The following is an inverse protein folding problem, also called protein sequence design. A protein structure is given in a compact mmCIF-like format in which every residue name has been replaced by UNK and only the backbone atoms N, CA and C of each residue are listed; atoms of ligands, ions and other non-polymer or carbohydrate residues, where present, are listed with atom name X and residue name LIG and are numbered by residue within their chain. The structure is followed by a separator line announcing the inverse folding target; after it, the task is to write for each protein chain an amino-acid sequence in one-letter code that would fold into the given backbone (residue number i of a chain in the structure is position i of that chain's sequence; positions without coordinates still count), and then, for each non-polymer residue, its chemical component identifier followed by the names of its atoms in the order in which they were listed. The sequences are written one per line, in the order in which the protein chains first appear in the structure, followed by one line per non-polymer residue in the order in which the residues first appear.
data_IF_999673522371
#
_entry.id   IF_999673522371
#
_cell.length_a   1.000
_cell.length_b   1.000
_cell.length_c   1.000
_cell.angle_alpha   90.00
_cell.angle_beta   90.00
_cell.angle_gamma   90.00
#
_symmetry.space_group_name_H-M   'P 1'
#
loop_
_entity.id
_entity.type
_entity.pdbx_description
1 polymer ?
#
# COMPACT_ATOMS: atom_id res chain seq x y z
N UNK A 1 -3.30 14.87 -7.64
CA UNK A 1 -2.15 14.54 -8.29
C UNK A 1 -1.42 15.08 -9.42
N UNK A 2 -0.35 14.93 -10.43
CA UNK A 2 0.51 15.25 -11.45
C UNK A 2 -0.32 14.11 -12.57
N UNK A 3 -0.36 14.65 -13.68
CA UNK A 3 -0.56 13.48 -14.75
C UNK A 3 0.50 13.85 -15.89
N UNK A 4 1.22 12.88 -15.84
CA UNK A 4 2.56 13.17 -16.96
C UNK A 4 2.04 13.02 -18.18
N UNK A 5 1.13 13.25 -18.50
CA UNK A 5 0.59 13.28 -19.86
C UNK A 5 0.40 14.54 -20.22
N UNK A 6 -0.92 15.15 -19.56
CA UNK A 6 -1.00 16.50 -20.22
C UNK A 6 -0.27 17.51 -18.88
N UNK A 7 0.45 17.06 -18.18
CA UNK A 7 1.04 17.97 -17.58
C UNK A 7 0.17 18.95 -16.28
N UNK A 8 -0.59 18.38 -15.46
CA UNK A 8 -1.22 19.20 -14.72
C UNK A 8 -2.12 18.80 -13.73
N UNK A 9 -2.67 18.85 -12.73
CA UNK A 9 -2.90 18.17 -11.45
C UNK A 9 -4.42 17.70 -11.65
N UNK A 10 -4.44 16.26 -13.08
CA UNK A 10 -5.67 16.64 -13.30
C UNK A 10 -5.81 15.00 -13.06
N UNK A 11 -4.94 14.11 -12.26
CA UNK A 11 -4.78 12.64 -12.20
C UNK A 11 -5.11 12.42 -10.68
N UNK A 12 -6.00 11.53 -10.49
CA UNK A 12 -7.20 11.00 -10.15
C UNK A 12 -6.57 9.36 -9.26
N UNK A 13 -6.62 8.65 -8.37
CA UNK A 13 -7.46 7.61 -7.88
C UNK A 13 -8.63 6.76 -8.57
N UNK A 14 -8.95 5.90 -8.93
CA UNK A 14 -10.15 5.84 -9.21
C UNK A 14 -10.99 5.31 -8.01
N UNK A 15 -12.62 5.24 -8.23
CA UNK A 15 -13.40 4.92 -6.86
C UNK A 15 -13.36 3.81 -6.75
N UNK A 16 -12.44 2.97 -7.67
CA UNK A 16 -12.42 1.35 -7.35
C UNK A 16 -11.00 1.29 -7.83
N UNK A 17 -10.28 0.26 -7.32
CA UNK A 17 -8.83 -0.67 -8.01
C UNK A 17 -8.29 -1.52 -6.64
N UNK A 18 -7.22 -1.83 -7.06
CA UNK A 18 -6.12 -2.88 -6.30
C UNK A 18 -4.77 -1.99 -5.80
N UNK A 19 -4.60 -2.21 -4.61
CA UNK A 19 -3.38 -2.00 -3.89
C UNK A 19 -2.80 -2.92 -3.96
N UNK A 20 -1.07 -2.92 -4.27
CA UNK A 20 -0.24 -3.59 -4.17
C UNK A 20 0.15 -3.10 -2.61
N UNK A 21 0.93 -4.26 -1.69
CA UNK A 21 1.80 -4.10 -0.62
C UNK A 21 2.83 -5.04 -1.19
N UNK A 22 3.89 -4.20 -0.82
CA UNK A 22 5.15 -4.38 -1.15
C UNK A 22 6.13 -4.02 0.04
N UNK A 23 6.80 -5.16 0.38
CA UNK A 23 7.94 -4.47 2.13
C UNK A 23 9.55 -5.38 2.20
N UNK A 24 10.08 -4.73 1.97
CA UNK A 24 11.83 -4.85 1.71
C UNK A 24 11.88 -5.24 0.28
N UNK A 25 10.97 -4.92 -0.49
CA UNK A 25 10.96 -5.39 -1.60
C UNK A 25 10.09 -6.64 -2.34
N UNK A 26 10.05 -6.98 -1.23
CA UNK A 26 9.50 -8.53 -1.69
C UNK A 26 7.89 -8.45 -1.98
N UNK A 27 7.73 -9.02 -2.68
CA UNK A 27 5.47 -8.97 -3.12
C UNK A 27 5.32 -10.37 -3.09
N UNK A 28 3.88 -10.35 -1.83
CA UNK A 28 3.22 -11.57 -2.00
C UNK A 28 2.28 -11.85 -3.32
N UNK A 29 2.15 -12.99 -3.85
CA UNK A 29 1.36 -12.58 -4.78
C UNK A 29 -0.23 -12.41 -4.51
N UNK A 30 -0.65 -12.68 -3.13
CA UNK A 30 -1.72 -12.58 -2.48
C UNK A 30 -1.22 -10.98 -1.86
N UNK A 31 -0.25 -10.29 -1.49
CA UNK A 31 -0.23 -8.95 -1.19
C UNK A 31 -0.51 -7.72 -1.99
N UNK A 32 -2.10 -8.51 -2.61
CA UNK A 32 -2.97 -7.28 -3.12
C UNK A 32 -4.28 -7.34 -2.22
N UNK A 33 -4.94 -6.22 -2.73
CA UNK A 33 -6.92 -5.91 -2.11
C UNK A 33 -6.83 -5.11 -3.13
N UNK A 34 -8.24 -5.13 -2.82
CA UNK A 34 -9.26 -4.33 -3.46
C UNK A 34 -9.91 -3.35 -2.67
N UNK A 35 -9.48 -1.93 -3.14
CA UNK A 35 -10.80 -1.01 -2.51
C UNK A 35 -11.79 -0.78 -3.50
N UNK A 36 -12.82 -0.28 -3.03
CA UNK A 36 -14.29 0.18 -3.60
C UNK A 36 -14.42 1.63 -2.45
N UNK A 37 -14.74 2.73 -2.85
CA UNK A 37 -14.78 4.12 -2.33
C UNK A 37 -16.36 3.91 -1.81
N UNK A 38 -16.86 3.61 -2.91
CA UNK A 38 -18.46 3.49 -3.25
C UNK A 38 -19.49 2.46 -2.17
N UNK A 39 -18.84 1.80 -1.70
CA UNK A 39 -19.19 0.51 -0.92
C UNK A 39 -18.15 -0.37 -0.23
N UNK A 40 -17.13 0.64 0.34
CA UNK A 40 -16.83 -0.09 1.52
C UNK A 40 -16.32 1.48 2.13
N UNK A 41 -16.58 1.31 3.51
CA UNK A 41 -16.23 2.18 4.67
C UNK A 41 -14.76 2.50 4.75
N UNK A 42 -14.30 3.45 5.67
CA UNK A 42 -13.28 3.61 5.95
C UNK A 42 -12.41 2.68 6.81
N UNK A 43 -13.58 2.30 7.31
CA UNK A 43 -13.19 1.05 8.43
C UNK A 43 -12.71 -0.24 8.03
N UNK A 44 -13.79 -0.34 6.94
CA UNK A 44 -13.54 -1.93 5.99
C UNK A 44 -12.30 -1.92 5.70
N UNK A 45 -11.94 -0.80 4.59
CA UNK A 45 -10.87 -0.69 4.39
C UNK A 45 -9.75 -0.56 4.94
N UNK A 46 -9.46 0.09 6.52
CA UNK A 46 -8.39 -0.46 7.06
C UNK A 46 -8.17 -1.67 7.58
N UNK A 47 -9.51 -2.22 7.93
CA UNK A 47 -9.58 -4.02 8.22
C UNK A 47 -8.97 -4.85 7.19
N UNK A 48 -9.41 -4.43 6.20
CA UNK A 48 -8.31 -5.17 4.74
C UNK A 48 -7.12 -5.36 4.22
N UNK A 49 -6.62 -3.54 4.48
CA UNK A 49 -5.19 -3.06 4.97
C UNK A 49 -4.48 -4.05 6.03
N UNK A 50 -5.04 -4.28 7.20
CA UNK A 50 -4.81 -4.77 8.72
C UNK A 50 -4.50 -6.38 8.21
N UNK A 51 -5.93 -6.96 7.51
CA UNK A 51 -5.59 -7.98 6.95
C UNK A 51 -4.32 -8.73 6.17
N UNK A 52 -3.89 -8.06 5.35
CA UNK A 52 -3.17 -7.92 4.31
C UNK A 52 -1.76 -8.17 4.90
N UNK A 53 -1.50 -6.98 5.87
CA UNK A 53 -0.27 -6.86 6.66
C UNK A 53 -0.09 -7.96 7.66
N UNK A 54 -1.26 -8.67 8.47
CA UNK A 54 -0.86 -9.61 9.07
C UNK A 54 -0.55 -10.79 8.30
N UNK A 55 -1.12 -10.87 7.56
CA UNK A 55 -1.11 -12.31 6.39
C UNK A 55 0.39 -11.97 5.66
N UNK A 56 0.83 -11.12 5.58
CA UNK A 56 2.84 -10.80 4.86
C UNK A 56 3.19 -11.12 6.31
N UNK A 57 2.95 -10.83 7.36
CA UNK A 57 3.95 -10.88 8.30
C UNK A 57 4.10 -12.67 9.22
N UNK A 58 2.86 -13.00 8.65
CA UNK A 58 2.64 -14.82 9.02
C UNK A 58 3.41 -15.36 8.13
N UNK A 59 3.16 -14.70 6.88
CA UNK A 59 3.78 -15.49 5.74
C UNK A 59 5.38 -15.81 6.35
N UNK A 60 5.90 -14.31 5.96
CA UNK A 60 7.18 -13.98 6.50
C UNK A 60 7.75 -14.35 7.66
N UNK A 61 6.99 -14.96 8.68
CA UNK A 61 7.46 -15.50 9.67
C UNK A 61 8.14 -16.93 9.69
N UNK A 62 7.54 -17.44 8.54
CA UNK A 62 7.78 -19.14 8.45
C UNK A 62 9.59 -19.01 7.50
N UNK A 63 10.23 -17.47 7.27
CA UNK A 63 11.36 -17.89 7.01
C UNK A 63 12.64 -17.76 7.71
N UNK A 64 13.48 -18.66 7.94
CA UNK A 64 15.06 -19.04 8.53
C UNK A 64 15.59 -17.41 8.53
N UNK A 65 15.47 -16.83 7.68
CA UNK A 65 16.72 -15.79 7.83
C UNK A 65 15.84 -14.33 7.41
N UNK A 66 15.01 -13.88 8.78
CA UNK A 66 14.11 -12.72 8.75
C UNK A 66 14.98 -11.43 8.62
N UNK A 67 15.16 -10.54 7.73
CA UNK A 67 15.99 -9.44 7.67
C UNK A 67 14.62 -8.63 8.48
N UNK A 68 14.99 -7.26 9.47
CA UNK A 68 14.23 -6.50 9.84
C UNK A 68 13.35 -5.71 8.59
N UNK A 69 12.23 -5.31 8.59
CA UNK A 69 10.79 -4.67 8.28
C UNK A 69 11.57 -3.08 8.06
N UNK A 70 12.28 -3.36 7.15
CA UNK A 70 12.80 -1.64 6.74
C UNK A 70 11.86 -0.69 5.83
N UNK A 71 11.60 -1.10 4.79
CA UNK A 71 10.83 -0.44 3.73
C UNK A 71 8.83 -1.20 3.61
N UNK A 72 8.22 -0.24 3.56
CA UNK A 72 6.43 -0.76 3.24
C UNK A 72 6.48 0.37 2.41
N UNK A 73 5.89 -0.57 1.41
CA UNK A 73 5.72 -0.01 0.14
C UNK A 73 3.82 -0.50 -0.29
N UNK A 74 2.72 0.83 -0.18
CA UNK A 74 1.34 0.63 -0.65
C UNK A 74 1.62 1.07 -2.23
N UNK A 75 0.82 0.85 -3.24
CA UNK A 75 0.48 1.64 -3.87
C UNK A 75 -0.41 1.31 -5.27
N UNK A 76 -0.48 1.99 -6.05
CA UNK A 76 -1.97 1.84 -6.96
C UNK A 76 -1.41 2.00 -8.35
N UNK A 77 -1.97 1.37 -9.53
CA UNK A 77 -1.64 1.80 -10.60
C UNK A 77 -3.47 2.28 -11.33
N UNK A 78 -4.14 1.85 -10.34
CA UNK A 78 -5.79 2.11 -11.04
C UNK A 78 -5.97 4.28 -10.70
N UNK A 79 -5.49 4.60 -11.84
CA UNK A 79 -5.59 6.10 -11.81
C UNK A 79 -6.01 6.31 -12.67
N UNK A 80 -6.88 7.93 -12.66
CA UNK A 80 -7.51 8.19 -13.75
C UNK A 80 -7.06 9.84 -14.36
N UNK A 81 -6.84 10.15 -15.74
CA UNK A 81 -6.74 11.68 -15.48
C UNK A 81 -8.09 12.36 -15.98
N UNK A 82 -8.50 12.91 -15.56
CA UNK A 82 -9.82 14.05 -15.53
C UNK A 82 -9.91 14.43 -17.36
N UNK A 83 -9.10 14.62 -17.89
CA UNK A 83 -8.48 15.16 -18.86
C UNK A 83 -8.91 13.85 -19.96
N UNK A 84 -8.79 12.36 -19.64
CA UNK A 84 -8.86 11.54 -20.63
C UNK A 84 -7.75 10.98 -21.01
N UNK A 85 -6.72 11.23 -20.36
CA UNK A 85 -5.21 10.68 -21.04
C UNK A 85 -4.61 9.45 -20.75
N UNK A 86 -4.30 9.08 -21.55
CA UNK A 86 -3.86 7.56 -21.44
C UNK A 86 -2.54 7.40 -20.30
N UNK A 87 -2.33 6.97 -19.11
CA UNK A 87 -1.71 6.85 -18.18
C UNK A 87 -0.65 5.35 -18.51
N UNK A 88 0.50 5.66 -18.67
CA UNK A 88 1.43 4.51 -18.71
C UNK A 88 1.19 3.44 -17.85
N UNK A 89 1.14 2.36 -18.44
CA UNK A 89 1.36 1.00 -17.33
C UNK A 89 2.16 1.25 -15.96
N UNK A 90 3.33 1.33 -16.31
CA UNK A 90 4.52 1.58 -15.42
C UNK A 90 4.22 2.99 -14.08
N UNK A 91 3.16 3.80 -14.61
CA UNK A 91 2.75 4.28 -13.43
C UNK A 91 1.95 4.10 -12.12
N UNK A 92 2.51 4.73 -11.56
CA UNK A 92 2.43 3.71 -9.78
C UNK A 92 2.10 4.86 -8.90
N UNK A 93 1.49 5.06 -7.90
CA UNK A 93 1.68 6.33 -6.87
C UNK A 93 1.26 5.67 -5.57
N UNK A 94 1.96 6.42 -4.59
CA UNK A 94 1.86 6.01 -3.29
C UNK A 94 0.41 5.92 -2.84
N UNK A 95 -0.25 5.41 -2.32
CA UNK A 95 -1.30 5.48 -1.63
C UNK A 95 -1.56 5.45 -0.33
N UNK A 96 -0.23 5.85 0.50
CA UNK A 96 -0.26 6.62 1.84
C UNK A 96 -0.52 7.74 1.91
N UNK A 97 -1.09 8.58 3.16
CA UNK A 97 -1.82 9.21 3.35
C UNK A 97 -2.73 9.68 1.97
N UNK A 98 -2.94 9.15 0.87
CA UNK A 98 -4.10 8.51 0.40
C UNK A 98 -5.23 8.34 0.69
N UNK A 99 -5.06 6.61 0.99
CA UNK A 99 -6.43 5.65 1.20
C UNK A 99 -5.54 5.15 2.97
N UNK A 100 -4.72 5.48 3.37
CA UNK A 100 -4.68 5.07 4.67
C UNK A 100 -3.27 6.32 5.02
N UNK A 101 -3.55 6.76 6.39
CA UNK A 101 -2.87 7.93 6.91
C UNK A 101 -1.41 7.11 7.60
N UNK A 102 -0.09 7.38 7.40
CA UNK A 102 0.82 6.91 7.91
C UNK A 102 1.02 6.36 9.04
N UNK A 103 0.48 7.62 10.11
CA UNK A 103 0.69 6.99 11.23
C UNK A 103 -0.53 5.55 11.65
N UNK A 104 -1.71 5.78 11.31
CA UNK A 104 -2.52 4.46 11.01
C UNK A 104 -1.62 3.05 10.59
N UNK A 105 -0.82 3.40 9.53
CA UNK A 105 -0.47 2.11 9.02
C UNK A 105 1.25 2.08 9.76
N UNK A 106 1.56 3.16 10.70
CA UNK A 106 2.79 2.63 11.51
C UNK A 106 2.03 1.83 12.17
N UNK A 107 0.97 2.18 13.33
CA UNK A 107 0.28 1.23 14.19
C UNK A 107 -0.23 0.03 14.03
N UNK A 108 -0.64 -0.46 12.66
CA UNK A 108 -0.97 -1.52 12.30
C UNK A 108 0.86 -2.42 12.04
N UNK A 109 1.46 -1.93 11.37
CA UNK A 109 3.16 -2.66 11.60
C UNK A 109 3.28 -3.03 12.66
N UNK A 110 3.40 -1.86 13.95
CA UNK A 110 3.84 -2.38 15.17
C UNK A 110 2.91 -3.50 15.67
N UNK A 111 2.01 -3.17 15.41
CA UNK A 111 1.28 -4.37 15.93
C UNK A 111 1.05 -5.92 15.72
N UNK A 112 1.51 -5.65 13.94
CA UNK A 112 2.08 -7.17 13.88
C UNK A 112 3.30 -7.40 13.80
N UNK A 113 4.57 -6.83 14.22
CA UNK A 113 5.70 -7.04 14.63
C UNK A 113 5.74 -7.51 16.15
N UNK A 114 5.23 -6.85 16.79
CA UNK A 114 4.95 -7.74 17.85
C UNK A 114 4.29 -8.96 18.18
N UNK A 115 3.31 -9.17 17.29
CA UNK A 115 2.42 -10.78 17.04
C UNK A 115 3.49 -11.42 16.71
N UNK A 116 3.94 -11.20 15.66
CA UNK A 116 4.90 -12.16 14.88
C UNK A 116 6.15 -12.35 14.85
N UNK A 117 6.51 -11.52 16.30
CA UNK A 117 7.93 -11.40 16.74
C UNK A 117 9.32 -11.11 15.59
N UNK A 118 8.61 -9.96 14.95
CA UNK A 118 9.33 -9.22 13.85
C UNK A 118 10.15 -7.94 14.74
N UNK A 119 11.55 -7.31 13.69
CA UNK A 119 11.66 -6.30 14.44
C UNK A 119 11.33 -5.22 12.73
N UNK A 120 11.02 -4.08 13.51
CA UNK A 120 10.70 -3.36 12.55
C UNK A 120 11.67 -1.76 12.46
N UNK A 121 13.01 -1.36 11.39
CA UNK A 121 13.83 -0.08 11.09
C UNK A 121 13.33 0.16 10.20
N UNK A 122 12.03 1.17 10.22
CA UNK A 122 11.77 1.78 8.99
C UNK A 122 12.62 3.03 8.49
N UNK A 123 13.28 3.25 7.57
CA UNK A 123 13.85 3.71 7.09
C UNK A 123 13.32 5.19 6.95
N UNK A 124 12.88 6.52 7.47
CA UNK A 124 12.29 7.29 7.26
C UNK A 124 12.57 8.43 5.84
N UNK A 125 13.75 8.20 5.50
CA UNK A 125 14.33 8.77 3.94
C UNK A 125 13.76 8.26 2.84
N UNK A 126 13.24 7.54 2.67
CA UNK A 126 12.36 6.86 1.59
C UNK A 126 11.24 7.31 0.92
N UNK A 127 10.26 7.66 1.99
CA UNK A 127 9.06 8.12 1.79
C UNK A 127 8.82 9.29 1.50
#
# INVERSE_FOLDING_TARGET
MYCPKCLNNTLAINSRGVVHLMINGKKMDSGRFLFNFGEMTNNELIEAFTEKIESFFKWYSNFQNQDPIALVELYTSDLSCEDGCPIPIEHYVSVIDLLIKKETLDKILNSAAEKYSMTIELNHEKN
#
